data_IF_334862831350
#
_entry.id   IF_334862831350
#
_cell.length_a   1.000
_cell.length_b   1.000
_cell.length_c   1.000
_cell.angle_alpha   90.00
_cell.angle_beta   90.00
_cell.angle_gamma   90.00
#
_symmetry.space_group_name_H-M   'P 1'
#
loop_
_entity.id
_entity.type
_entity.pdbx_description
1 polymer ?
#
# COMPACT_ATOMS: atom_id res chain seq x y z
N UNK A 1 -18.21 -18.84 39.31
CA UNK A 1 -18.09 -20.08 38.47
C UNK A 1 -17.11 -19.57 37.34
N UNK A 2 -15.85 -19.85 37.34
CA UNK A 2 -15.05 -19.88 36.67
C UNK A 2 -14.92 -19.21 35.10
N UNK A 3 -13.91 -18.82 34.58
CA UNK A 3 -13.16 -18.04 33.56
C UNK A 3 -12.73 -19.60 32.80
N UNK A 4 -13.39 -19.23 32.11
CA UNK A 4 -12.10 -20.14 30.70
C UNK A 4 -11.73 -19.48 29.60
N UNK A 5 -10.69 -18.76 29.53
CA UNK A 5 -9.84 -18.14 28.84
C UNK A 5 -8.58 -17.81 29.06
N UNK A 6 -7.44 -18.78 28.58
CA UNK A 6 -6.17 -18.96 28.89
C UNK A 6 -5.44 -20.04 28.49
N UNK A 7 -5.84 -21.15 27.42
CA UNK A 7 -5.16 -21.97 26.94
C UNK A 7 -4.69 -22.09 25.86
N UNK A 8 -4.81 -21.31 25.21
CA UNK A 8 -4.47 -21.12 23.22
C UNK A 8 -3.60 -20.61 22.93
N UNK A 9 -2.11 -20.00 24.22
CA UNK A 9 -1.53 -18.88 24.22
C UNK A 9 0.01 -20.01 24.57
N UNK A 10 -0.22 -20.97 24.91
CA UNK A 10 1.01 -21.98 25.21
C UNK A 10 1.30 -22.95 24.17
N UNK A 11 0.78 -23.15 23.31
CA UNK A 11 0.84 -24.23 22.02
C UNK A 11 2.07 -23.55 20.86
N UNK A 12 2.78 -22.65 21.25
CA UNK A 12 4.02 -22.32 20.13
C UNK A 12 5.51 -22.24 20.31
N UNK A 13 5.38 -23.08 21.77
CA UNK A 13 7.24 -22.79 21.71
C UNK A 13 7.89 -24.37 22.23
N UNK A 14 7.41 -25.24 21.53
CA UNK A 14 8.37 -26.83 21.23
C UNK A 14 8.75 -27.19 19.79
N UNK A 15 9.17 -26.03 18.90
CA UNK A 15 9.48 -26.34 17.72
C UNK A 15 11.48 -25.68 18.65
N UNK A 16 12.07 -26.27 18.56
CA UNK A 16 13.48 -26.81 18.75
C UNK A 16 14.37 -25.25 17.70
N UNK A 17 13.65 -24.55 17.37
CA UNK A 17 15.14 -23.71 16.44
C UNK A 17 15.68 -23.48 17.64
N UNK A 18 17.11 -23.56 18.02
CA UNK A 18 17.98 -22.59 18.45
C UNK A 18 18.10 -21.24 17.48
N UNK A 19 17.55 -20.36 18.89
CA UNK A 19 17.13 -18.56 18.54
C UNK A 19 18.76 -18.47 18.73
N UNK A 20 19.37 -18.83 17.61
CA UNK A 20 20.83 -17.81 17.35
C UNK A 20 20.22 -16.64 16.97
N UNK A 21 19.89 -16.12 17.79
CA UNK A 21 18.68 -14.39 17.07
C UNK A 21 20.25 -13.15 17.30
N UNK A 22 20.84 -13.60 15.85
CA UNK A 22 21.91 -12.28 15.26
C UNK A 22 20.86 -11.20 15.32
N UNK A 23 20.94 -10.09 16.22
CA UNK A 23 20.11 -9.30 15.92
C UNK A 23 20.40 -8.44 14.74
N UNK A 24 19.57 -8.57 13.64
CA UNK A 24 19.54 -8.11 12.19
C UNK A 24 19.69 -7.01 12.11
N UNK A 25 20.88 -6.07 11.48
CA UNK A 25 20.57 -4.70 11.88
C UNK A 25 20.35 -4.63 10.01
N UNK A 26 19.69 -2.89 10.07
CA UNK A 26 19.02 -2.64 9.08
C UNK A 26 20.18 -2.71 8.00
N UNK A 27 21.32 -2.07 8.21
CA UNK A 27 22.21 -1.68 7.77
C UNK A 27 23.05 -2.96 7.07
N UNK A 28 22.91 -4.49 7.16
CA UNK A 28 22.99 -5.59 6.85
C UNK A 28 22.56 -5.62 5.72
N UNK A 29 21.15 -5.13 5.33
CA UNK A 29 20.41 -5.83 4.11
C UNK A 29 20.69 -4.07 3.29
N UNK A 30 21.66 -3.55 3.15
CA UNK A 30 21.95 -2.11 3.03
C UNK A 30 23.51 -2.44 1.34
N UNK A 31 22.61 -2.58 -0.21
CA UNK A 31 23.44 -2.62 -1.16
C UNK A 31 23.42 -1.09 -2.08
N UNK A 32 24.28 -0.79 -2.80
CA UNK A 32 24.23 0.20 -3.47
C UNK A 32 23.24 0.04 -5.02
N UNK A 33 21.82 0.51 -4.69
CA UNK A 33 21.24 0.49 -5.91
C UNK A 33 21.50 1.50 -6.82
N UNK A 34 21.74 1.94 -7.99
CA UNK A 34 21.46 2.75 -9.01
C UNK A 34 20.49 3.05 -9.29
N UNK A 35 19.88 4.48 -9.30
CA UNK A 35 18.49 4.67 -9.68
C UNK A 35 18.39 4.76 -11.25
N UNK A 36 19.04 4.50 -11.90
CA UNK A 36 18.91 3.68 -13.31
C UNK A 36 17.89 2.13 -13.37
N UNK A 37 18.69 1.36 -12.39
CA UNK A 37 18.03 0.23 -12.36
C UNK A 37 16.66 -0.23 -11.41
N UNK A 38 16.15 0.78 -11.41
CA UNK A 38 14.64 1.16 -10.61
C UNK A 38 13.85 1.54 -11.85
N UNK A 39 13.12 0.46 -12.25
CA UNK A 39 12.41 0.36 -13.44
C UNK A 39 10.97 1.38 -13.36
N UNK A 40 10.93 2.29 -14.10
CA UNK A 40 9.75 3.17 -14.07
C UNK A 40 8.42 3.44 -14.39
N UNK A 41 8.53 2.76 -15.44
CA UNK A 41 7.36 1.94 -16.20
C UNK A 41 7.23 0.73 -16.23
N UNK A 42 6.04 0.24 -15.97
CA UNK A 42 5.37 -1.57 -15.89
C UNK A 42 6.09 -2.35 -17.58
N UNK A 43 6.08 -3.16 -17.29
CA UNK A 43 5.65 -4.18 -18.74
C UNK A 43 4.73 -3.96 -19.25
N UNK A 44 4.52 -3.92 -20.70
CA UNK A 44 3.37 -4.08 -21.29
C UNK A 44 2.29 -5.60 -20.78
N UNK A 45 3.09 -7.00 -21.17
CA UNK A 45 2.57 -7.70 -20.63
C UNK A 45 2.95 -7.83 -19.17
N UNK A 46 2.50 -7.96 -18.37
CA UNK A 46 2.38 -8.26 -17.03
C UNK A 46 3.19 -9.53 -16.27
N UNK A 47 2.64 -10.34 -17.54
CA UNK A 47 3.10 -11.65 -16.71
C UNK A 47 4.80 -12.26 -17.44
N UNK A 48 5.41 -10.95 -18.00
CA UNK A 48 6.76 -10.79 -19.07
C UNK A 48 8.02 -10.00 -17.72
N UNK A 49 7.57 -9.83 -16.98
CA UNK A 49 8.29 -9.76 -15.63
C UNK A 49 9.61 -10.54 -15.57
N UNK A 50 10.63 -10.27 -15.02
CA UNK A 50 12.03 -11.01 -14.52
C UNK A 50 11.10 -11.87 -13.23
N UNK A 51 11.60 -13.47 -13.47
CA UNK A 51 10.89 -13.98 -11.87
C UNK A 51 12.38 -14.43 -10.95
N UNK A 52 13.15 -14.26 -10.43
CA UNK A 52 13.86 -14.87 -9.35
C UNK A 52 13.49 -16.54 -8.76
N UNK A 53 13.76 -17.34 -8.93
CA UNK A 53 13.46 -18.29 -7.96
C UNK A 53 15.09 -18.79 -7.43
N UNK A 54 14.70 -19.11 -6.02
CA UNK A 54 15.82 -19.87 -5.11
C UNK A 54 15.04 -20.75 -4.00
N UNK A 55 16.04 -21.73 -4.25
CA UNK A 55 15.74 -22.80 -3.11
C UNK A 55 16.52 -22.46 -2.17
N UNK A 56 15.20 -22.93 -0.84
CA UNK A 56 15.76 -22.58 0.34
C UNK A 56 16.58 -23.54 1.03
N UNK A 57 16.63 -24.46 0.43
CA UNK A 57 17.61 -25.45 1.27
C UNK A 57 18.97 -25.63 1.28
N UNK A 58 19.35 -25.26 -0.40
CA UNK A 58 20.64 -25.30 -1.46
C UNK A 58 21.14 -23.36 -1.34
N UNK A 59 20.32 -22.74 -1.33
CA UNK A 59 20.45 -21.37 -1.94
C UNK A 59 20.99 -21.31 -3.09
N UNK A 60 20.53 -22.67 -4.45
CA UNK A 60 20.92 -22.31 -5.98
C UNK A 60 20.20 -21.35 -6.22
N UNK A 61 20.00 -20.40 -7.11
CA UNK A 61 18.92 -19.32 -7.38
C UNK A 61 18.83 -19.52 -9.30
N UNK A 62 17.72 -19.44 -9.80
CA UNK A 62 17.70 -19.68 -11.46
C UNK A 62 16.66 -18.50 -11.40
N UNK A 63 17.21 -17.89 -12.81
CA UNK A 63 16.14 -16.63 -13.40
C UNK A 63 15.53 -16.95 -14.50
N UNK A 64 13.92 -16.66 -14.52
CA UNK A 64 13.05 -17.19 -15.13
C UNK A 64 11.90 -15.84 -15.67
N UNK A 65 10.89 -16.30 -16.11
CA UNK A 65 9.82 -14.64 -16.75
C UNK A 65 8.81 -15.90 -15.79
N UNK A 66 7.86 -14.76 -14.99
CA UNK A 66 6.70 -14.48 -14.37
C UNK A 66 5.83 -15.56 -14.96
N UNK A 67 5.10 -15.86 -16.10
CA UNK A 67 4.41 -16.95 -16.43
C UNK A 67 4.87 -18.09 -16.39
N UNK A 68 6.13 -18.25 -16.22
CA UNK A 68 6.80 -19.62 -15.28
C UNK A 68 6.45 -20.20 -14.03
N UNK A 69 6.02 -19.23 -13.00
CA UNK A 69 5.68 -19.64 -11.68
C UNK A 69 4.53 -21.22 -11.76
N UNK A 70 3.93 -21.53 -12.88
CA UNK A 70 2.89 -22.67 -12.64
C UNK A 70 3.65 -23.57 -12.91
N UNK A 71 5.30 -23.86 -13.17
CA UNK A 71 5.66 -24.95 -13.08
C UNK A 71 6.93 -25.04 -11.42
N UNK A 72 6.12 -24.43 -10.59
CA UNK A 72 6.50 -24.26 -9.00
C UNK A 72 5.64 -24.17 -8.80
N UNK A 73 4.32 -24.71 -8.97
CA UNK A 73 2.69 -24.95 -8.39
C UNK A 73 2.44 -25.99 -8.69
N UNK A 74 2.07 -27.03 -7.47
CA UNK A 74 1.73 -28.39 -7.79
C UNK A 74 0.07 -28.67 -6.97
N UNK A 75 -0.36 -30.00 -7.45
CA UNK A 75 -1.86 -30.03 -7.03
C UNK A 75 -1.41 -30.20 -5.22
N UNK A 76 -2.64 -29.67 -4.25
CA UNK A 76 -2.34 -29.53 -2.76
C UNK A 76 -1.32 -28.03 -2.32
N UNK A 77 -0.78 -27.54 -3.41
CA UNK A 77 -0.44 -26.67 -3.25
C UNK A 77 -1.50 -25.28 -2.47
N UNK A 78 -1.19 -24.06 -1.55
CA UNK A 78 -2.22 -23.33 -1.58
C UNK A 78 -1.77 -21.84 -1.71
N UNK A 79 -1.87 -21.25 -2.89
CA UNK A 79 -1.88 -19.97 -3.01
C UNK A 79 -2.73 -18.91 -2.52
N UNK A 80 -2.14 -17.80 -1.14
CA UNK A 80 -2.76 -17.29 -0.85
C UNK A 80 -2.53 -15.88 -1.63
N UNK A 81 -3.18 -15.08 -1.94
CA UNK A 81 -3.43 -14.07 -2.33
C UNK A 81 -3.94 -12.85 -2.03
N UNK A 82 -4.08 -11.29 -2.46
CA UNK A 82 -4.68 -9.90 -1.68
C UNK A 82 -5.09 -9.04 -2.33
N UNK A 83 -6.78 -9.61 -2.47
CA UNK A 83 -7.47 -9.15 -4.17
C UNK A 83 -8.27 -7.75 -3.87
N UNK A 84 -6.92 -7.10 -2.36
CA UNK A 84 -7.77 -5.69 -2.28
C UNK A 84 -7.42 -4.39 -3.50
N UNK A 85 -8.19 -3.95 -3.76
CA UNK A 85 -8.61 -2.95 -4.25
C UNK A 85 -8.08 -1.18 -3.99
N UNK A 86 -7.00 -0.58 -4.98
CA UNK A 86 -6.26 0.30 -4.52
C UNK A 86 -7.38 1.21 -4.88
N UNK A 87 -7.81 2.38 -3.78
CA UNK A 87 -8.17 3.74 -4.30
C UNK A 87 -7.36 4.64 -4.77
N UNK A 88 -7.68 5.53 -5.09
CA UNK A 88 -7.18 6.73 -5.41
C UNK A 88 -6.87 7.98 -4.46
N UNK A 89 -6.04 7.18 -3.54
CA UNK A 89 -5.96 7.78 -1.62
C UNK A 89 -5.25 9.19 -2.33
N UNK A 90 -4.85 9.20 -2.54
CA UNK A 90 -3.58 10.73 -2.70
C UNK A 90 -4.38 11.99 -3.39
N UNK A 91 -4.24 12.34 -2.13
CA UNK A 91 -4.93 14.08 -2.38
C UNK A 91 -4.08 15.45 -2.33
N UNK A 92 -3.60 16.30 -3.61
CA UNK A 92 -3.16 17.31 -3.43
C UNK A 92 -3.93 18.24 -3.28
N UNK A 93 -3.67 18.77 -2.81
CA UNK A 93 -4.60 20.50 -2.13
C UNK A 93 -3.99 21.53 -1.63
N UNK A 94 -4.42 22.45 -1.16
CA UNK A 94 -4.05 23.74 -0.34
C UNK A 94 -4.57 23.80 1.09
N UNK A 95 -3.65 24.78 1.82
CA UNK A 95 -4.89 24.87 3.32
C UNK A 95 -5.43 26.25 2.67
N UNK A 96 -6.66 26.70 3.01
CA UNK A 96 -7.62 27.42 2.71
C UNK A 96 -7.43 29.13 3.07
N UNK A 97 -6.37 29.01 4.39
CA UNK A 97 -6.10 30.22 5.10
C UNK A 97 -4.55 30.79 4.22
N UNK A 98 -3.57 29.87 4.18
CA UNK A 98 -2.26 30.44 3.33
C UNK A 98 -2.16 29.81 1.90
N UNK A 99 -3.01 29.37 1.25
CA UNK A 99 -2.57 28.84 -0.31
C UNK A 99 -1.30 27.74 -0.12
N UNK A 100 -0.98 27.56 1.12
CA UNK A 100 0.11 26.29 1.43
C UNK A 100 -0.21 24.99 0.71
N UNK A 101 0.65 24.59 -0.14
CA UNK A 101 0.54 23.06 -0.76
C UNK A 101 0.64 21.94 0.31
N UNK A 102 -0.11 21.03 0.38
CA UNK A 102 -0.61 19.75 0.94
C UNK A 102 -0.90 19.02 0.24
N UNK A 103 -0.16 17.46 0.86
CA UNK A 103 -0.32 16.29 0.55
C UNK A 103 -1.29 15.81 1.18
N UNK A 104 -2.54 14.56 1.31
CA UNK A 104 -3.32 13.80 1.99
C UNK A 104 -3.23 12.52 1.44
N UNK A 105 -2.72 11.26 2.45
CA UNK A 105 -2.74 10.22 1.83
C UNK A 105 -3.70 9.60 2.78
N UNK A 106 -4.62 9.12 2.11
CA UNK A 106 -6.18 8.32 2.90
C UNK A 106 -5.55 7.21 3.43
N UNK A 107 -5.54 6.34 4.85
CA UNK A 107 -4.89 5.46 5.25
C UNK A 107 -6.28 4.10 5.30
N UNK A 108 -7.29 4.95 6.39
CA UNK A 108 -8.49 4.22 7.16
C UNK A 108 -9.46 4.92 7.07
N UNK A 109 -10.58 4.69 6.93
CA UNK A 109 -11.88 5.42 6.97
C UNK A 109 -12.28 4.65 8.55
N UNK A 110 -12.98 5.35 9.23
CA UNK A 110 -12.84 5.72 10.81
C UNK A 110 -14.76 5.83 10.48
N UNK A 111 -15.28 6.63 9.89
CA UNK A 111 -16.53 6.82 9.76
C UNK A 111 -16.97 6.96 8.30
N UNK A 112 -18.38 7.43 7.48
CA UNK A 112 -18.42 8.00 6.77
C UNK A 112 -18.16 8.55 6.30
N UNK A 113 -17.26 9.85 6.48
CA UNK A 113 -17.09 11.50 6.23
C UNK A 113 -15.61 11.20 7.41
N UNK A 114 -14.68 10.86 8.02
CA UNK A 114 -13.74 10.86 9.02
C UNK A 114 -12.88 9.91 8.51
N UNK A 115 -11.68 9.90 7.93
CA UNK A 115 -10.16 9.58 7.08
C UNK A 115 -9.39 9.45 8.66
N UNK A 116 -8.38 8.62 8.88
CA UNK A 116 -6.87 8.48 9.52
C UNK A 116 -6.21 8.93 8.15
N UNK A 117 -5.42 9.74 7.62
CA UNK A 117 -4.63 10.13 7.04
C UNK A 117 -3.04 10.62 7.39
N UNK A 118 -2.26 10.25 6.28
CA UNK A 118 -1.60 11.17 5.90
C UNK A 118 -1.10 12.34 5.72
N UNK A 119 -0.44 13.20 6.54
CA UNK A 119 -0.13 14.56 5.73
C UNK A 119 1.37 15.41 5.83
N UNK A 120 1.66 15.83 4.44
CA UNK A 120 2.68 16.65 4.02
C UNK A 120 2.50 17.78 3.72
N UNK A 121 2.97 18.90 4.39
CA UNK A 121 4.05 18.72 5.06
C UNK A 121 2.99 18.74 6.58
N UNK A 122 3.16 17.54 7.44
CA UNK A 122 2.54 17.22 8.88
C UNK A 122 2.55 18.73 9.66
N UNK A 123 3.68 19.36 10.05
CA UNK A 123 3.80 20.48 10.86
C UNK A 123 2.79 21.34 10.98
N UNK A 124 2.31 21.38 9.67
CA UNK A 124 1.63 22.67 9.35
C UNK A 124 -0.34 22.62 9.25
N UNK A 125 -0.35 21.15 9.74
CA UNK A 125 -2.05 20.87 9.87
C UNK A 125 -2.14 20.35 11.25
N UNK A 126 -2.76 21.45 11.90
CA UNK A 126 -3.28 21.16 13.40
C UNK A 126 -4.65 21.05 13.24
N UNK A 127 -5.05 20.49 14.41
CA UNK A 127 -6.66 20.48 14.50
C UNK A 127 -7.74 22.16 14.24
N UNK A 128 -8.08 22.10 13.67
CA UNK A 128 -9.26 22.75 12.93
C UNK A 128 -8.01 23.68 12.16
N UNK A 129 -7.40 23.37 10.85
CA UNK A 129 -7.16 23.43 9.82
C UNK A 129 -8.02 22.79 8.94
N UNK A 130 -8.29 24.15 7.63
CA UNK A 130 -9.18 23.43 6.50
C UNK A 130 -8.18 23.14 5.43
N UNK A 131 -8.20 22.57 4.98
CA UNK A 131 -7.86 21.94 3.55
C UNK A 131 -8.95 22.20 2.51
N UNK A 132 -8.35 22.69 1.01
CA UNK A 132 -9.35 22.16 0.14
C UNK A 132 -8.38 21.67 -1.35
N UNK A 133 -9.20 20.54 -2.07
CA UNK A 133 -8.94 20.10 -3.40
C UNK A 133 -9.97 20.09 -4.04
N UNK A 134 -9.31 20.14 -5.39
CA UNK A 134 -10.19 20.19 -6.40
C UNK A 134 -10.89 21.95 -6.92
N UNK A 135 -10.13 23.11 -6.07
CA UNK A 135 -11.11 24.34 -6.38
C UNK A 135 -12.25 24.39 -5.46
N UNK A 136 -12.16 23.36 -4.43
CA UNK A 136 -13.17 23.44 -3.17
C UNK A 136 -14.26 22.16 -3.65
N UNK A 137 -14.25 21.54 -4.63
CA UNK A 137 -15.04 20.27 -4.64
C UNK A 137 -15.00 19.02 -3.49
N UNK A 138 -13.66 18.97 -2.82
CA UNK A 138 -13.55 18.23 -1.36
C UNK A 138 -12.85 19.45 -0.46
N UNK A 139 -13.54 19.82 0.82
CA UNK A 139 -12.84 20.38 1.90
C UNK A 139 -12.54 18.92 2.97
N UNK A 140 -11.74 19.35 3.78
CA UNK A 140 -11.23 18.60 4.72
C UNK A 140 -10.94 18.94 6.42
N UNK A 141 -11.30 19.76 7.18
CA UNK A 141 -11.03 19.63 8.31
C UNK A 141 -10.52 18.57 9.32
N UNK A 142 -9.14 19.58 9.77
CA UNK A 142 -8.23 18.70 10.33
C UNK A 142 -9.22 18.51 11.53
N UNK A 143 -9.28 17.10 12.17
CA UNK A 143 -9.91 16.93 13.79
C UNK A 143 -8.63 16.72 15.28
N UNK A 144 -8.17 15.56 14.72
CA UNK A 144 -6.91 15.59 15.70
C UNK A 144 -5.30 15.07 14.80
N UNK A 145 -4.30 14.91 15.77
CA UNK A 145 -3.33 14.60 15.57
C UNK A 145 -2.96 13.29 16.13
N UNK A 146 -3.04 12.40 15.46
CA UNK A 146 -2.70 11.04 16.41
C UNK A 146 -1.06 10.39 16.78
N UNK A 147 -1.36 9.64 17.99
CA UNK A 147 -0.38 9.33 18.31
C UNK A 147 1.38 9.05 17.50
N UNK A 148 0.66 8.47 16.46
CA UNK A 148 1.75 7.99 15.59
C UNK A 148 2.16 9.28 14.30
N UNK A 149 1.60 10.38 14.83
CA UNK A 149 1.49 11.31 13.82
C UNK A 149 0.52 11.51 12.78
N UNK A 150 -0.45 10.81 12.04
CA UNK A 150 -1.02 10.95 11.59
C UNK A 150 -2.37 12.03 11.65
N UNK A 151 -3.09 12.60 10.74
CA UNK A 151 -4.30 13.15 11.12
C UNK A 151 -5.52 12.27 11.09
N UNK A 152 -6.60 12.77 11.97
CA UNK A 152 -8.17 12.47 11.69
C UNK A 152 -8.74 13.94 10.86
N UNK A 153 -9.23 13.49 9.85
CA UNK A 153 -9.79 14.53 8.58
C UNK A 153 -10.95 14.18 8.48
N UNK A 154 -12.10 14.82 9.07
CA UNK A 154 -13.09 14.89 8.54
C UNK A 154 -13.37 16.05 6.94
N UNK A 155 -14.10 14.85 6.16
CA UNK A 155 -14.54 15.69 4.75
C UNK A 155 -15.60 15.80 4.48
N UNK A 156 -16.13 17.15 3.46
CA UNK A 156 -17.07 17.55 3.11
C UNK A 156 -17.11 18.13 1.95
N UNK A 157 -17.88 17.03 0.53
CA UNK A 157 -18.34 17.14 -0.40
C UNK A 157 -19.49 16.92 -0.92
N UNK A 158 -20.09 17.32 -2.20
CA UNK A 158 -20.65 16.91 -2.66
C UNK A 158 -21.37 15.53 -3.47
N UNK A 159 -22.22 14.83 -3.19
CA UNK A 159 -22.33 13.15 -4.31
C UNK A 159 -22.06 12.32 -3.42
N UNK A 160 -21.04 11.42 -3.93
CA UNK A 160 -20.45 10.37 -3.28
C UNK A 160 -19.46 10.57 -3.61
N UNK A 161 -18.34 9.60 -2.59
CA UNK A 161 -17.12 10.52 -1.85
C UNK A 161 -16.12 9.57 -3.37
N UNK A 162 -16.51 8.47 -3.49
CA UNK A 162 -15.74 7.60 -4.53
C UNK A 162 -15.52 8.27 -5.73
N UNK A 163 -16.99 8.60 -5.93
CA UNK A 163 -16.39 9.72 -7.47
C UNK A 163 -15.59 10.47 -6.89
N UNK A 164 -15.79 11.64 -6.00
CA UNK A 164 -14.74 12.65 -5.93
C UNK A 164 -13.68 12.20 -5.94
N UNK A 165 -13.63 10.89 -5.57
CA UNK A 165 -12.30 10.35 -5.37
C UNK A 165 -11.24 9.97 -6.19
N UNK A 166 -12.03 9.79 -7.43
CA UNK A 166 -11.91 8.97 -8.69
C UNK A 166 -11.39 10.45 -9.37
N UNK A 167 -11.94 11.44 -9.29
CA UNK A 167 -11.83 12.71 -10.30
C UNK A 167 -10.72 13.71 -9.67
N UNK A 168 -10.55 13.19 -8.12
CA UNK A 168 -9.28 14.32 -7.62
C UNK A 168 -8.17 13.54 -7.32
N UNK A 169 -7.66 12.27 -7.11
CA UNK A 169 -7.08 11.37 -6.11
C UNK A 169 -6.54 10.93 -6.99
N UNK A 170 -5.45 10.57 -6.93
CA UNK A 170 -3.80 10.11 -7.70
C UNK A 170 -3.48 8.87 -6.86
N UNK A 171 -3.36 7.46 -7.78
CA UNK A 171 -2.50 6.42 -7.28
C UNK A 171 -1.60 7.00 -6.17
N UNK A 172 -1.41 6.30 -5.23
CA UNK A 172 -0.35 6.46 -4.36
C UNK A 172 0.52 5.45 -4.79
N UNK A 173 1.50 5.77 -5.30
CA UNK A 173 2.57 4.72 -6.15
C UNK A 173 3.54 4.69 -4.95
N UNK A 174 4.88 3.84 -4.98
CA UNK A 174 5.77 4.16 -4.70
C UNK A 174 6.80 5.06 -4.16
N UNK A 175 7.51 6.05 -3.52
CA UNK A 175 8.11 7.16 -3.44
C UNK A 175 9.46 6.94 -4.37
N UNK A 176 9.82 5.96 -4.86
CA UNK A 176 10.91 5.64 -6.09
C UNK A 176 10.26 5.76 -7.72
N UNK A 177 8.90 5.75 -7.74
CA UNK A 177 8.06 5.88 -8.51
C UNK A 177 7.89 7.41 -9.37
N UNK A 178 8.80 7.96 -9.78
CA UNK A 178 8.69 9.15 -9.94
C UNK A 178 7.90 9.65 -11.69
N UNK A 179 7.43 8.46 -12.39
CA UNK A 179 7.05 8.79 -13.39
C UNK A 179 5.36 8.86 -13.34
N UNK A 180 4.81 9.82 -14.17
CA UNK A 180 3.21 9.32 -13.94
C UNK A 180 2.40 8.03 -14.51
N UNK A 181 1.28 7.57 -13.81
CA UNK A 181 1.02 6.33 -13.96
C UNK A 181 0.10 6.91 -15.16
N UNK A 182 0.10 6.13 -16.66
CA UNK A 182 -0.69 6.48 -17.74
C UNK A 182 -2.06 5.62 -18.00
N UNK A 183 -1.66 4.72 -17.29
CA UNK A 183 -3.00 3.99 -17.27
C UNK A 183 -3.18 3.46 -15.25
N UNK A 184 -4.44 4.08 -14.85
CA UNK A 184 -4.86 3.87 -13.52
C UNK A 184 -5.12 2.43 -13.22
N UNK A 185 -5.39 1.33 -14.08
CA UNK A 185 -5.68 -0.10 -13.47
C UNK A 185 -4.28 -0.83 -14.00
N UNK A 186 -3.08 -0.09 -14.45
CA UNK A 186 -1.87 -0.78 -14.32
C UNK A 186 -1.43 -1.21 -12.68
N UNK A 187 -1.97 -0.39 -11.63
CA UNK A 187 -1.60 -0.14 -10.57
C UNK A 187 -2.76 -1.20 -9.49
N UNK A 188 -3.80 -1.98 -10.62
CA UNK A 188 -4.37 -2.83 -9.73
C UNK A 188 -4.02 -4.33 -9.76
N UNK A 189 -4.18 -5.13 -9.02
CA UNK A 189 -4.10 -6.73 -9.31
C UNK A 189 -5.70 -7.11 -10.44
N UNK A 190 -5.21 -8.16 -11.40
CA UNK A 190 -6.48 -8.51 -12.22
C UNK A 190 -7.44 -8.99 -11.25
N UNK A 191 -7.16 -9.46 -10.54
CA UNK A 191 -8.72 -10.44 -9.30
C UNK A 191 -8.83 -8.93 -8.04
N UNK A 192 -8.36 -7.63 -8.48
CA UNK A 192 -8.84 -7.10 -7.02
C UNK A 192 -10.16 -6.30 -7.08
N UNK A 193 -10.88 -6.16 -5.66
CA UNK A 193 -11.97 -7.21 -5.65
C UNK A 193 -12.50 -5.75 -4.15
N UNK A 194 -12.20 -5.60 -3.23
CA UNK A 194 -12.43 -4.95 -2.23
C UNK A 194 -11.98 -3.93 -2.22
N UNK A 195 -12.87 -2.72 -1.82
CA UNK A 195 -11.87 -1.31 -2.14
C UNK A 195 -11.01 -1.35 -0.34
N UNK A 196 -10.37 -0.76 -0.66
CA UNK A 196 -10.29 0.29 1.20
C UNK A 196 -8.58 0.69 1.35
N UNK A 197 -7.76 0.02 0.15
CA UNK A 197 -6.16 -0.12 0.63
C UNK A 197 -5.63 1.47 -0.50
N UNK A 198 -4.84 2.03 0.35
CA UNK A 198 -4.01 3.02 -0.02
C UNK A 198 -2.43 2.11 -0.73
N UNK A 199 -2.39 1.34 -1.16
CA UNK A 199 -0.96 0.28 -1.44
C UNK A 199 -1.57 -0.91 -2.14
N UNK A 200 -1.18 -0.89 -3.45
CA UNK A 200 -1.13 -2.26 -4.13
C UNK A 200 -0.10 -3.28 -3.61
N UNK A 201 -0.91 -4.94 -3.35
CA UNK A 201 -0.21 -6.04 -3.53
C UNK A 201 0.63 -6.32 -4.72
N UNK A 202 1.86 -5.42 -5.07
CA UNK A 202 2.96 -5.55 -5.95
C UNK A 202 3.45 -6.98 -5.96
N UNK A 203 3.23 -7.72 -5.60
CA UNK A 203 3.88 -9.11 -6.44
C UNK A 203 2.45 -9.64 -6.81
N UNK A 204 1.44 -9.09 -6.77
CA UNK A 204 -0.17 -9.79 -7.15
C UNK A 204 -0.24 -8.91 -8.84
N UNK A 205 0.62 -7.81 -9.11
CA UNK A 205 0.78 -7.06 -9.63
C UNK A 205 1.30 -7.70 -11.34
N UNK A 206 1.68 -8.91 -11.41
CA UNK A 206 2.14 -9.67 -12.14
C UNK A 206 1.58 -10.59 -13.16
N UNK A 207 0.65 -10.96 -12.16
CA UNK A 207 -0.97 -11.89 -12.45
C UNK A 207 -1.54 -11.38 -13.85
N UNK A 208 -1.67 -12.20 -14.22
CA UNK A 208 -2.95 -11.93 -15.60
C UNK A 208 -3.75 -12.66 -15.59
N UNK A 209 -5.25 -12.39 -15.93
CA UNK A 209 -6.49 -13.57 -15.92
C UNK A 209 -6.11 -14.83 -16.97
N UNK A 210 -5.75 -15.09 -17.43
CA UNK A 210 -4.81 -16.12 -18.05
C UNK A 210 -4.05 -17.39 -17.35
N UNK A 211 -3.66 -16.91 -16.18
CA UNK A 211 -2.17 -17.26 -15.20
C UNK A 211 -2.96 -17.82 -14.30
#
# INVERSE_FOLDING_TARGET
MTPRGNEAVNRMEDYGLERNSRRMNVKDFYFDLPQELIAQDPLEDRSASRLLVMDKNTGEIWHRVFRDITEYLHPGDCLVINDTKVIPARLMGVKEDTGAKIEVLLLIRKDKDIWETLVKPGRKCRPGTILSFGEGLLKGTVLDVMEEGNRLIRFEYEGIFEEVLDRLGQMPLPPYITHELKDKNRYQTVYAKHDGSAAAPTAGLHFTENL
#
